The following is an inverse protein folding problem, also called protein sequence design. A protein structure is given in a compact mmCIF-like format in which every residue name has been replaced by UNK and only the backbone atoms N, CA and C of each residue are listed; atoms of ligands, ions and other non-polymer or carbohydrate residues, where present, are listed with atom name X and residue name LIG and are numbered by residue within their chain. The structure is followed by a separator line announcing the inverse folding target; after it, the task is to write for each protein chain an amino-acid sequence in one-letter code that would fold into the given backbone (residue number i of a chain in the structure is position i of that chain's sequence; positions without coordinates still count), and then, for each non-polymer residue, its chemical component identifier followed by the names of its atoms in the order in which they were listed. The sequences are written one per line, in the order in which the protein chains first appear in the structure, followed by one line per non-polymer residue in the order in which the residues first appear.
data_IF_725380582038
#
_entry.id   IF_725380582038
#
_cell.length_a   1.000
_cell.length_b   1.000
_cell.length_c   1.000
_cell.angle_alpha   90.00
_cell.angle_beta   90.00
_cell.angle_gamma   90.00
#
_symmetry.space_group_name_H-M   'P 1'
#
loop_
_entity.id
_entity.type
_entity.pdbx_description
1 polymer ?
#
# COMPACT_ATOMS: atom_id res chain seq x y z
N UNK A 1 3.51 -11.97 -19.36
CA UNK A 1 3.57 -10.46 -18.99
C UNK A 1 4.96 -10.45 -17.76
N UNK A 2 5.43 -9.42 -17.85
CA UNK A 2 5.97 -9.72 -16.86
C UNK A 2 5.60 -8.85 -15.64
N UNK A 3 5.44 -9.11 -14.35
CA UNK A 3 4.93 -8.60 -13.05
C UNK A 3 5.84 -7.66 -12.42
N UNK A 4 6.78 -7.78 -12.68
CA UNK A 4 7.82 -7.00 -12.12
C UNK A 4 7.69 -5.18 -12.25
N UNK A 5 8.09 -4.59 -11.70
CA UNK A 5 8.04 -3.00 -11.90
C UNK A 5 9.66 -2.56 -13.14
N UNK A 6 9.04 -1.90 -14.08
CA UNK A 6 10.37 -1.22 -14.62
C UNK A 6 10.70 -0.47 -13.98
N UNK A 7 12.45 -0.35 -13.59
CA UNK A 7 12.85 1.10 -13.27
C UNK A 7 12.64 2.18 -14.06
N UNK A 8 12.30 2.67 -14.81
CA UNK A 8 11.65 3.75 -14.90
C UNK A 8 9.78 4.27 -14.73
N UNK A 9 9.62 3.28 -14.27
CA UNK A 9 8.05 3.54 -13.64
C UNK A 9 8.70 3.72 -12.39
N UNK A 10 9.60 3.03 -11.52
CA UNK A 10 10.14 2.89 -10.26
C UNK A 10 10.25 4.63 -9.93
N UNK A 11 11.08 5.17 -11.02
CA UNK A 11 12.01 6.37 -11.10
C UNK A 11 10.59 7.61 -11.18
N UNK A 12 9.97 7.33 -12.01
CA UNK A 12 8.63 7.82 -12.06
C UNK A 12 7.74 7.96 -10.80
N UNK A 13 7.18 7.11 -10.28
CA UNK A 13 6.00 7.01 -8.87
C UNK A 13 6.88 7.70 -7.75
N UNK A 14 8.57 7.21 -7.50
CA UNK A 14 9.31 8.38 -6.56
C UNK A 14 9.56 9.52 -6.79
N UNK A 15 9.61 10.13 -7.90
CA UNK A 15 9.34 11.58 -8.40
C UNK A 15 8.00 12.12 -8.16
N UNK A 16 6.85 11.42 -8.86
CA UNK A 16 5.96 11.96 -8.91
C UNK A 16 4.71 11.53 -7.92
N UNK A 17 4.84 10.94 -6.92
CA UNK A 17 3.70 9.74 -6.03
C UNK A 17 4.06 9.49 -4.75
N UNK A 18 5.40 9.89 -4.64
CA UNK A 18 6.03 9.34 -3.49
C UNK A 18 5.35 9.44 -2.15
N UNK A 19 4.66 10.89 -2.13
CA UNK A 19 3.91 11.57 -0.65
C UNK A 19 2.74 10.75 -0.42
N UNK A 20 2.06 10.24 -1.49
CA UNK A 20 0.85 9.62 -1.44
C UNK A 20 0.93 8.42 -1.82
N UNK A 21 1.71 7.60 -2.80
CA UNK A 21 1.78 6.30 -2.93
C UNK A 21 3.13 5.85 -1.90
N UNK A 22 3.31 4.44 -1.97
CA UNK A 22 4.28 3.12 -1.84
C UNK A 22 4.04 2.40 -2.36
N UNK A 23 4.64 1.22 -1.64
CA UNK A 23 5.02 -0.45 -2.13
C UNK A 23 4.78 -1.05 -0.60
N UNK A 24 4.35 -2.14 -0.83
CA UNK A 24 4.23 -3.36 0.26
C UNK A 24 5.05 -3.79 0.41
N UNK A 25 5.99 -3.26 0.38
CA UNK A 25 7.90 -4.27 0.59
C UNK A 25 8.15 -3.62 2.20
N UNK A 26 8.83 -4.24 3.26
CA UNK A 26 9.45 -4.30 4.14
C UNK A 26 11.21 -4.74 4.37
N UNK A 27 12.43 -4.03 5.08
CA UNK A 27 12.83 -5.54 5.10
C UNK A 27 12.39 -6.90 5.95
N UNK A 28 13.11 -8.26 5.90
CA UNK A 28 12.31 -9.14 6.26
C UNK A 28 12.45 -9.17 7.69
N UNK A 29 11.11 -9.34 8.64
CA UNK A 29 11.53 -8.88 9.64
C UNK A 29 12.43 -10.01 10.77
N UNK A 30 12.99 -9.95 11.25
CA UNK A 30 14.02 -11.20 12.40
C UNK A 30 13.17 -12.71 12.41
N UNK A 31 11.95 -12.15 12.89
CA UNK A 31 10.90 -13.87 12.87
C UNK A 31 9.96 -13.14 12.35
N UNK A 32 9.61 -14.95 11.57
CA UNK A 32 8.12 -14.61 10.62
C UNK A 32 7.23 -13.77 11.77
N UNK A 33 6.49 -12.89 10.77
CA UNK A 33 4.90 -12.74 11.46
C UNK A 33 4.32 -12.98 11.17
N UNK A 34 3.90 -14.25 12.28
CA UNK A 34 2.97 -15.54 12.83
C UNK A 34 1.48 -14.19 13.02
N UNK A 35 0.71 -13.93 11.42
CA UNK A 35 -0.68 -13.31 11.90
C UNK A 35 -1.65 -13.89 13.11
N UNK A 36 -1.26 -15.25 13.69
CA UNK A 36 -2.18 -15.81 15.07
C UNK A 36 -1.31 -15.25 16.08
N UNK A 37 -0.11 -14.99 15.86
CA UNK A 37 0.28 -14.51 17.37
C UNK A 37 -0.02 -13.19 17.45
N UNK A 38 -0.13 -12.41 19.11
CA UNK A 38 -0.44 -11.11 18.89
C UNK A 38 0.78 -10.30 18.46
N UNK A 39 0.57 -9.89 17.57
CA UNK A 39 1.33 -8.99 16.26
C UNK A 39 1.87 -7.75 16.78
N UNK A 40 3.07 -7.43 17.30
CA UNK A 40 3.98 -6.13 18.28
C UNK A 40 4.10 -5.44 16.73
N UNK A 41 4.02 -4.46 17.94
CA UNK A 41 5.43 -3.16 16.93
C UNK A 41 7.08 -3.15 16.92
N UNK A 42 7.42 -4.29 17.83
CA UNK A 42 8.67 -5.14 17.94
C UNK A 42 9.06 -6.34 16.37
N UNK A 43 10.44 -6.44 15.92
CA UNK A 43 10.52 -6.70 14.65
C UNK A 43 10.27 -6.92 13.15
N UNK A 44 9.54 -5.36 13.17
CA UNK A 44 8.82 -5.11 12.12
C UNK A 44 9.74 -4.56 11.06
N UNK A 45 10.75 -5.16 11.04
CA UNK A 45 12.11 -4.83 9.69
C UNK A 45 11.96 -2.65 9.66
N UNK A 46 13.06 -2.21 8.82
CA UNK A 46 13.49 -1.41 9.15
C UNK A 46 13.53 -0.96 7.48
N UNK A 47 13.09 0.28 6.52
CA UNK A 47 12.69 0.87 5.50
C UNK A 47 14.16 1.19 4.78
N UNK A 48 15.48 0.82 5.52
CA UNK A 48 16.49 1.32 4.71
C UNK A 48 16.79 0.95 3.21
N UNK A 49 16.17 0.19 2.83
CA UNK A 49 16.27 -0.64 1.33
C UNK A 49 15.83 0.48 0.05
N UNK A 50 15.26 1.26 0.31
CA UNK A 50 14.98 2.01 -1.15
C UNK A 50 15.58 3.02 -1.70
N UNK A 51 17.08 3.34 -0.74
CA UNK A 51 17.61 4.32 -1.32
C UNK A 51 18.14 4.04 -2.24
N UNK A 52 17.85 3.38 -3.12
CA UNK A 52 18.67 2.81 -4.83
C UNK A 52 18.86 4.17 -5.72
N UNK A 53 19.91 4.15 -5.97
CA UNK A 53 20.25 5.45 -7.14
C UNK A 53 20.23 4.94 -8.23
N UNK A 54 20.81 4.09 -8.47
CA UNK A 54 21.42 3.29 -9.96
C UNK A 54 20.11 2.40 -10.27
N UNK A 55 20.01 1.86 -11.58
CA UNK A 55 19.55 0.83 -12.20
C UNK A 55 19.53 -0.40 -11.85
N UNK A 56 21.12 -0.60 -11.71
CA UNK A 56 21.64 -1.87 -11.45
C UNK A 56 21.50 -2.25 -10.04
N UNK A 57 21.30 -1.51 -9.48
CA UNK A 57 21.08 -1.51 -7.42
C UNK A 57 19.79 -1.48 -7.55
N UNK A 58 19.05 -1.21 -8.15
CA UNK A 58 17.43 -1.48 -8.39
C UNK A 58 16.98 -3.08 -8.99
N UNK A 59 17.70 -3.22 -9.62
CA UNK A 59 17.54 -4.93 -10.40
C UNK A 59 18.19 -5.91 -9.64
N UNK A 60 19.51 -5.32 -8.39
CA UNK A 60 19.65 -6.44 -7.95
C UNK A 60 19.22 -6.32 -6.07
N UNK A 61 18.19 -5.54 -6.20
CA UNK A 61 17.74 -5.49 -5.03
C UNK A 61 16.05 -5.37 -4.61
N UNK A 62 15.97 -4.09 -4.24
CA UNK A 62 13.85 -3.72 -3.99
C UNK A 62 13.36 -4.27 -5.47
N UNK A 63 13.87 -4.08 -6.78
CA UNK A 63 13.12 -4.43 -8.02
C UNK A 63 12.73 -5.97 -8.35
N UNK A 64 13.45 -6.49 -7.42
CA UNK A 64 13.11 -7.80 -7.48
C UNK A 64 11.62 -8.14 -6.82
N UNK A 65 11.34 -7.58 -5.82
CA UNK A 65 9.96 -7.58 -4.89
C UNK A 65 9.38 -7.18 -5.78
N UNK A 66 8.99 -5.85 -6.76
CA UNK A 66 8.71 -4.45 -6.74
C UNK A 66 7.65 -5.55 -7.48
N UNK A 67 6.00 -5.40 -7.30
CA UNK A 67 4.67 -6.02 -8.60
C UNK A 67 4.09 -5.26 -8.59
N UNK A 68 3.41 -5.05 -10.04
CA UNK A 68 2.00 -3.81 -10.90
C UNK A 68 1.03 -4.69 -11.15
N UNK A 69 0.92 -6.22 -10.58
CA UNK A 69 -0.35 -6.65 -10.79
C UNK A 69 -0.88 -6.99 -8.89
N UNK A 70 -0.21 -6.65 -8.64
CA UNK A 70 -0.90 -6.23 -6.95
C UNK A 70 -1.38 -4.49 -7.09
N UNK A 71 -2.62 -4.70 -6.86
CA UNK A 71 -2.95 -2.97 -6.53
C UNK A 71 -3.65 -3.16 -5.14
N UNK A 72 -3.39 -2.38 -4.26
CA UNK A 72 -3.34 -1.97 -2.74
C UNK A 72 -4.09 -0.67 -2.34
N UNK A 73 -5.32 0.01 -2.33
CA UNK A 73 -6.26 0.92 -2.52
C UNK A 73 -6.18 1.63 -0.80
N UNK A 74 -5.42 2.13 -0.50
CA UNK A 74 -6.15 3.40 1.02
C UNK A 74 -7.02 4.48 0.40
N UNK A 75 -7.59 4.99 1.78
CA UNK A 75 -8.32 5.98 1.78
C UNK A 75 -7.43 7.79 1.55
N UNK A 76 -6.70 7.36 2.31
CA UNK A 76 -5.69 8.68 2.53
C UNK A 76 -4.39 8.69 2.92
N UNK A 77 -3.64 9.69 2.52
CA UNK A 77 -2.27 9.40 3.08
C UNK A 77 -2.21 9.65 4.39
N UNK A 78 -1.48 9.04 5.79
CA UNK A 78 -1.27 9.44 6.83
C UNK A 78 -0.22 10.76 7.03
N UNK A 79 -1.94 11.16 7.82
CA UNK A 79 -0.64 12.80 8.61
C UNK A 79 0.84 12.27 9.39
N UNK A 80 1.87 13.01 8.96
CA UNK A 80 2.79 13.40 10.15
C UNK A 80 2.72 14.69 11.16
N UNK A 81 2.66 14.47 11.95
CA UNK A 81 2.85 15.50 12.98
C UNK A 81 4.23 16.04 12.91
N UNK A 82 5.08 16.88 13.04
CA UNK A 82 6.25 17.38 13.01
C UNK A 82 6.65 17.78 15.08
N UNK A 83 7.15 18.13 15.15
CA UNK A 83 7.93 18.60 16.77
C UNK A 83 6.74 19.07 16.91
N UNK A 84 5.70 20.29 16.08
CA UNK A 84 4.94 21.56 16.78
C UNK A 84 3.50 21.06 16.62
N UNK A 85 3.91 19.76 16.51
CA UNK A 85 2.00 19.25 16.25
C UNK A 85 1.44 18.64 14.97
N UNK A 86 2.44 20.36 13.77
CA UNK A 86 1.15 20.14 12.48
C UNK A 86 1.35 19.30 11.48
N UNK A 87 0.33 19.07 10.93
CA UNK A 87 0.24 17.75 10.25
C UNK A 87 1.49 18.34 9.05
N UNK A 88 2.24 17.43 8.43
CA UNK A 88 3.23 17.82 7.92
C UNK A 88 3.57 16.42 6.58
N UNK A 89 4.01 16.65 5.26
CA UNK A 89 4.06 15.78 4.40
C UNK A 89 5.55 14.38 4.55
N UNK A 90 5.10 13.53 4.69
CA UNK A 90 6.35 12.03 4.12
C UNK A 90 6.98 12.55 3.61
N UNK A 91 8.02 13.13 4.00
CA UNK A 91 9.70 13.42 3.05
C UNK A 91 10.52 12.32 2.91
N UNK A 92 10.33 11.25 3.50
CA UNK A 92 10.69 9.83 3.79
C UNK A 92 11.08 9.17 2.27
N UNK A 93 12.23 8.66 2.24
CA UNK A 93 12.21 7.71 0.90
C UNK A 93 10.99 6.81 0.79
N UNK A 94 10.72 7.06 -0.71
CA UNK A 94 9.40 6.15 -1.54
C UNK A 94 9.41 4.61 -1.13
N UNK A 95 8.93 3.99 -0.26
CA UNK A 95 9.08 2.33 -0.40
C UNK A 95 8.16 1.89 1.08
N UNK A 96 7.30 2.36 2.02
CA UNK A 96 6.75 2.14 3.11
C UNK A 96 5.62 2.97 3.36
N UNK A 97 3.76 2.60 3.57
CA UNK A 97 3.59 2.86 3.97
C UNK A 97 3.47 2.79 5.70
N UNK A 98 3.49 4.04 6.08
CA UNK A 98 3.51 4.30 7.77
C UNK A 98 4.31 3.66 8.53
N UNK A 99 5.53 3.85 8.42
CA UNK A 99 6.89 3.71 9.35
C UNK A 99 6.88 4.31 10.44
N UNK A 100 6.56 5.62 10.53
CA UNK A 100 6.82 6.30 11.72
C UNK A 100 6.25 6.54 13.12
N UNK A 101 5.12 5.94 12.92
CA UNK A 101 4.36 6.19 14.88
C UNK A 101 4.23 4.90 15.02
N UNK A 102 4.69 4.45 16.21
CA UNK A 102 4.19 3.12 16.86
C UNK A 102 2.55 3.39 17.02
N UNK A 103 1.97 4.21 16.79
CA UNK A 103 0.29 3.75 16.76
C UNK A 103 0.24 3.57 14.62
N UNK A 104 1.15 4.02 14.15
CA UNK A 104 0.33 3.39 12.93
C UNK A 104 1.39 2.58 11.73
N UNK A 105 2.38 1.74 12.77
CA UNK A 105 3.38 0.79 12.19
C UNK A 105 2.18 -0.22 11.75
N UNK A 106 2.32 -0.07 10.26
CA UNK A 106 1.10 -1.16 10.13
C UNK A 106 1.14 -2.86 10.12
N UNK A 107 1.65 -3.07 10.89
CA UNK A 107 2.56 -4.45 11.16
C UNK A 107 1.14 -5.92 10.88
N UNK A 108 -0.41 -5.14 10.97
CA UNK A 108 -1.42 -6.16 10.41
C UNK A 108 -1.08 -6.17 9.08
N UNK A 109 -1.31 -4.91 8.37
CA UNK A 109 -1.45 -5.42 6.74
C UNK A 109 0.33 -5.49 6.44
N UNK A 110 1.13 -5.46 7.19
CA UNK A 110 2.12 -6.30 6.73
C UNK A 110 2.11 -7.77 6.90
N UNK A 111 1.72 -8.49 7.89
CA UNK A 111 1.39 -9.63 8.04
C UNK A 111 0.60 -10.11 7.27
N UNK A 112 -0.51 -9.42 6.97
CA UNK A 112 -1.58 -10.15 5.98
C UNK A 112 -0.46 -10.11 4.23
N UNK A 113 -0.04 -8.61 3.71
CA UNK A 113 0.83 -8.66 2.69
C UNK A 113 1.92 -9.90 2.37
N UNK A 114 2.54 -10.50 3.71
CA UNK A 114 3.50 -11.44 3.56
C UNK A 114 3.02 -12.98 3.62
N UNK A 115 1.87 -12.90 4.42
CA UNK A 115 1.23 -14.44 3.82
C UNK A 115 0.21 -14.55 3.07
N UNK A 116 -0.19 -13.63 2.85
CA UNK A 116 -1.24 -13.57 1.35
C UNK A 116 -0.91 -12.86 -0.24
N UNK A 117 0.66 -13.21 0.09
CA UNK A 117 0.71 -12.62 -1.85
C UNK A 117 0.77 -11.82 -1.95
N UNK A 118 0.92 -10.36 -1.45
CA UNK A 118 0.18 -8.94 -1.83
C UNK A 118 1.28 -8.05 -1.54
N UNK A 119 2.68 -8.48 -0.91
CA UNK A 119 4.31 -8.39 -1.08
C UNK A 119 4.84 -7.54 -2.01
N UNK A 120 5.30 -7.09 -2.43
CA UNK A 120 5.57 -6.26 -3.41
C UNK A 120 4.71 -5.19 -4.25
N UNK A 121 3.22 -5.26 -3.76
CA UNK A 121 2.39 -4.54 -4.42
C UNK A 121 2.21 -3.19 -4.00
N UNK A 122 1.90 -2.45 -5.37
CA UNK A 122 1.38 -0.95 -5.13
C UNK A 122 0.47 -0.55 -4.22
N UNK A 123 1.03 0.58 -3.23
CA UNK A 123 -0.20 1.00 -2.53
C UNK A 123 -0.26 1.90 -2.82
N UNK A 124 -1.56 2.73 -3.04
CA UNK A 124 -1.77 4.12 -3.59
C UNK A 124 -3.59 4.75 -2.89
N UNK A 125 -3.62 5.78 -2.50
CA UNK A 125 -4.62 6.24 -1.80
C UNK A 125 -5.51 6.83 -2.68
N UNK A 126 -7.42 6.76 -2.78
CA UNK A 126 -8.42 7.22 -3.06
C UNK A 126 -8.15 8.79 -2.88
N UNK A 127 -8.06 9.17 -1.87
CA UNK A 127 -7.50 10.91 -1.65
C UNK A 127 -5.67 10.95 -1.49
N UNK A 128 -5.95 11.35 -2.93
CA UNK A 128 -4.26 11.40 -2.87
C UNK A 128 -3.82 13.09 -2.91
N UNK A 129 -5.02 14.08 -1.89
CA UNK A 129 -4.21 15.15 -1.65
C UNK A 129 -4.63 16.28 -0.34
N UNK A 130 -5.46 15.14 0.40
CA UNK A 130 -5.72 15.12 1.77
C UNK A 130 -4.87 14.40 2.71
N UNK A 131 -3.71 15.30 3.18
CA UNK A 131 -3.19 14.91 4.22
C UNK A 131 -3.51 15.01 5.74
N UNK A 132 -4.12 13.80 5.97
CA UNK A 132 -4.91 13.69 7.38
C UNK A 132 -4.72 12.55 8.27
N UNK A 133 -4.84 12.73 9.74
CA UNK A 133 -4.99 11.89 10.65
C UNK A 133 -5.97 11.13 10.90
N UNK A 134 -7.18 11.63 10.49
CA UNK A 134 -8.38 11.19 11.21
C UNK A 134 -8.94 10.75 9.48
N UNK A 135 -8.99 9.54 9.17
CA UNK A 135 -9.75 9.07 8.06
C UNK A 135 -10.97 9.13 7.69
N UNK A 136 -11.65 9.13 8.96
CA UNK A 136 -12.89 10.01 8.67
C UNK A 136 -13.21 11.45 8.10
N UNK A 137 -12.20 12.24 8.06
CA UNK A 137 -12.34 13.59 7.83
C UNK A 137 -12.20 13.38 6.26
N UNK A 138 -11.16 12.62 5.90
CA UNK A 138 -10.91 12.35 3.99
C UNK A 138 -12.15 11.77 3.29
N UNK A 139 -12.84 10.95 4.30
CA UNK A 139 -13.81 10.03 4.05
C UNK A 139 -15.23 10.83 3.27
N UNK A 140 -15.43 11.79 4.48
CA UNK A 140 -16.41 12.71 4.34
C UNK A 140 -15.83 13.86 3.03
N UNK A 141 -15.02 14.39 2.90
CA UNK A 141 -14.70 14.89 1.66
C UNK A 141 -15.05 14.21 0.71
N UNK A 142 -14.30 13.14 0.41
CA UNK A 142 -14.48 12.21 -1.09
C UNK A 142 -16.16 12.03 -0.90
N UNK A 143 -17.07 11.98 0.17
CA UNK A 143 -18.18 11.68 0.07
C UNK A 143 -19.16 13.03 -0.54
N UNK A 144 -18.73 13.84 -0.31
CA UNK A 144 -19.18 15.22 -0.07
C UNK A 144 -18.98 16.06 -1.24
N UNK A 145 -17.29 16.22 -1.53
CA UNK A 145 -16.74 17.40 -2.13
C UNK A 145 -16.57 16.74 -4.01
N UNK A 146 -17.24 16.82 -5.09
CA UNK A 146 -17.11 16.45 -6.44
C UNK A 146 -15.79 16.78 -6.85
N UNK A 147 -15.62 17.79 -6.80
CA UNK A 147 -14.69 18.37 -7.19
C UNK A 147 -13.16 17.88 -7.26
N UNK A 148 -12.94 17.39 -5.62
CA UNK A 148 -12.05 17.06 -4.98
C UNK A 148 -11.93 15.62 -5.64
N UNK A 149 -13.57 14.77 -5.49
CA UNK A 149 -13.49 13.50 -6.27
C UNK A 149 -12.43 13.78 -8.00
N UNK A 150 -12.82 14.36 -8.23
CA UNK A 150 -12.66 14.46 -9.68
C UNK A 150 -11.32 14.20 -9.57
N UNK A 151 -10.54 15.53 -9.60
CA UNK A 151 -9.45 15.52 -9.30
C UNK A 151 -8.65 14.36 -9.02
N UNK A 152 -8.74 13.58 -7.55
CA UNK A 152 -8.46 12.59 -7.02
C UNK A 152 -8.32 11.88 -8.13
N UNK A 153 -9.60 11.30 -8.84
CA UNK A 153 -9.94 10.50 -9.32
C UNK A 153 -8.61 10.58 -10.96
N UNK A 154 -8.54 11.82 -11.36
CA UNK A 154 -7.46 12.22 -12.47
C UNK A 154 -5.63 11.77 -11.71
N UNK A 155 -5.79 11.97 -11.03
CA UNK A 155 -4.65 11.53 -9.95
C UNK A 155 -3.96 10.42 -10.17
N UNK A 156 -5.05 9.38 -10.05
CA UNK A 156 -5.34 7.98 -9.71
C UNK A 156 -5.30 7.04 -11.35
N UNK A 157 -5.72 7.88 -12.16
CA UNK A 157 -5.76 7.75 -13.59
C UNK A 157 -4.63 7.68 -14.07
N UNK A 158 -3.70 8.98 -13.96
CA UNK A 158 -2.47 9.23 -14.35
C UNK A 158 -1.81 7.83 -13.70
N UNK A 159 -1.90 8.17 -12.19
CA UNK A 159 -0.76 7.13 -11.66
C UNK A 159 -0.99 5.50 -11.99
N UNK A 160 -1.92 4.85 -12.35
CA UNK A 160 -2.56 3.52 -12.77
C UNK A 160 -1.96 3.37 -14.31
N UNK A 161 -2.04 4.81 -15.38
CA UNK A 161 -1.55 5.07 -16.84
C UNK A 161 0.09 4.80 -16.36
N UNK A 162 0.84 5.13 -15.26
CA UNK A 162 2.24 4.94 -15.38
C UNK A 162 2.41 3.76 -14.89
N UNK A 163 1.82 3.24 -14.07
CA UNK A 163 2.09 2.02 -12.99
C UNK A 163 1.82 0.62 -14.33
N UNK A 164 1.12 0.80 -14.94
CA UNK A 164 0.39 -0.04 -15.95
C UNK A 164 -0.17 -1.32 -15.56
N UNK A 165 -0.74 -1.59 -15.11
CA UNK A 165 -0.90 -3.07 -14.52
C UNK A 165 -1.68 -3.84 -15.33
N UNK A 166 -1.54 -5.09 -15.36
CA UNK A 166 -1.98 -6.29 -16.38
C UNK A 166 -3.23 -5.86 -15.90
N UNK A 167 -4.74 -6.02 -16.81
CA UNK A 167 -5.84 -5.69 -16.69
C UNK A 167 -6.43 -6.98 -15.45
N UNK A 168 -5.72 -8.24 -15.67
CA UNK A 168 -5.70 -9.14 -14.13
C UNK A 168 -5.06 -9.43 -12.85
N UNK A 169 -4.82 -7.70 -12.87
CA UNK A 169 -4.12 -7.39 -11.57
C UNK A 169 -5.05 -7.96 -10.31
N UNK A 170 -4.88 -8.05 -9.16
CA UNK A 170 -5.50 -8.41 -8.16
C UNK A 170 -5.72 -6.96 -7.63
N UNK A 171 -7.11 -5.96 -7.20
CA UNK A 171 -6.59 -5.04 -6.29
C UNK A 171 -7.47 -5.14 -5.37
N UNK A 172 -6.79 -4.69 -4.01
CA UNK A 172 -7.09 -4.57 -2.72
C UNK A 172 -7.69 -3.76 -2.29
N UNK A 173 -8.87 -3.87 -1.66
CA UNK A 173 -9.29 -2.24 -1.13
C UNK A 173 -8.82 -2.54 0.23
N UNK A 174 -8.46 -1.35 0.91
CA UNK A 174 -7.99 -1.36 2.18
C UNK A 174 -8.89 -0.98 3.03
N UNK A 175 -10.39 -1.37 3.13
CA UNK A 175 -11.34 -1.19 4.06
C UNK A 175 -12.68 -0.73 3.50
N UNK A 176 -13.22 -1.00 4.47
CA UNK A 176 -15.51 -0.99 3.40
C UNK A 176 -15.24 -0.06 2.84
N UNK A 177 -14.92 1.31 3.53
CA UNK A 177 -14.95 3.11 2.94
C UNK A 177 -14.74 2.96 1.58
N UNK A 178 -13.67 2.61 1.62
CA UNK A 178 -12.83 2.50 0.05
C UNK A 178 -13.25 1.30 -0.97
N UNK A 179 -13.96 0.44 -0.85
CA UNK A 179 -14.64 -0.75 -1.61
C UNK A 179 -15.63 0.31 -1.93
N UNK A 180 -16.71 1.03 -1.15
CA UNK A 180 -18.14 1.24 -0.97
C UNK A 180 -17.92 2.55 -1.99
N UNK A 181 -16.63 3.46 -1.50
CA UNK A 181 -16.14 4.94 -2.77
C UNK A 181 -15.73 4.32 -3.64
N UNK A 182 -15.21 3.28 -3.82
CA UNK A 182 -15.07 2.79 -5.71
C UNK A 182 -16.16 2.51 -6.34
N UNK A 183 -17.09 1.87 -5.52
CA UNK A 183 -18.36 1.38 -6.02
C UNK A 183 -19.39 2.38 -6.14
N UNK A 184 -19.52 3.06 -5.22
CA UNK A 184 -20.72 4.19 -5.31
C UNK A 184 -20.50 5.45 -6.05
N UNK A 185 -18.84 5.96 -6.15
CA UNK A 185 -19.06 7.35 -7.05
C UNK A 185 -18.22 6.76 -8.56
N UNK A 186 -19.16 7.43 -9.48
CA UNK A 186 -18.40 7.33 -10.58
C UNK A 186 -16.94 7.38 -11.00
N UNK A 187 -16.78 8.56 -10.59
CA UNK A 187 -15.74 9.01 -11.14
C UNK A 187 -14.53 8.04 -10.71
N UNK A 188 -14.69 7.22 -9.53
CA UNK A 188 -13.26 6.20 -9.05
C UNK A 188 -13.74 5.14 -9.92
N UNK A 189 -15.42 4.80 -9.81
CA UNK A 189 -15.23 3.80 -10.72
C UNK A 189 -15.17 3.57 -11.93
N UNK A 190 -14.82 4.30 -12.73
CA UNK A 190 -14.40 4.32 -14.29
C UNK A 190 -13.42 4.46 -14.42
N UNK A 191 -12.46 4.89 -13.45
CA UNK A 191 -10.71 4.69 -12.99
C UNK A 191 -10.69 3.35 -13.41
N UNK A 192 -11.16 2.57 -12.61
CA UNK A 192 -10.89 0.78 -12.22
C UNK A 192 -11.32 0.00 -13.20
N UNK A 193 -12.35 0.35 -13.64
CA UNK A 193 -13.12 -0.28 -15.05
C UNK A 193 -12.06 -0.38 -15.99
N UNK A 194 -11.36 1.24 -16.22
CA UNK A 194 -10.33 1.08 -17.27
C UNK A 194 -8.98 0.23 -17.22
N UNK A 195 -8.52 0.02 -15.79
CA UNK A 195 -7.39 -0.68 -15.53
C UNK A 195 -7.37 -1.93 -15.28
N UNK A 196 -9.06 -3.15 -14.85
CA UNK A 196 -9.06 -3.83 -14.23
C UNK A 196 -9.95 -4.58 -14.95
N UNK A 197 -10.10 -5.71 -15.00
CA UNK A 197 -11.47 -6.35 -15.43
C UNK A 197 -11.85 -7.21 -13.99
N UNK A 198 -10.92 -7.67 -13.58
CA UNK A 198 -11.91 -8.41 -12.01
C UNK A 198 -12.43 -6.99 -10.82
N UNK A 199 -13.20 -7.03 -10.57
CA UNK A 199 -13.70 -6.50 -9.06
C UNK A 199 -12.28 -6.53 -8.15
N UNK A 200 -11.63 -5.38 -7.52
CA UNK A 200 -11.50 -5.20 -6.12
C UNK A 200 -12.42 -6.16 -4.86
N UNK A 201 -11.17 -6.26 -4.09
CA UNK A 201 -11.82 -7.30 -2.97
C UNK A 201 -11.34 -6.67 -1.89
N UNK A 202 -12.17 -6.40 -0.44
CA UNK A 202 -12.20 -5.83 0.30
C UNK A 202 -10.88 -6.41 1.65
N UNK A 203 -10.32 -5.98 1.83
CA UNK A 203 -9.70 -6.37 3.41
C UNK A 203 -9.62 -5.64 4.97
N UNK A 204 -9.84 -5.64 5.72
CA UNK A 204 -9.83 -5.27 6.91
C UNK A 204 -9.06 -4.91 7.68
N UNK A 205 -8.28 -3.67 8.15
CA UNK A 205 -6.42 -4.03 8.77
C UNK A 205 -6.83 -2.73 9.45
N UNK A 206 -7.46 -1.94 10.03
CA UNK A 206 -7.60 -1.24 10.88
C UNK A 206 -8.49 -1.23 11.88
N UNK A 207 -9.63 -1.96 11.82
CA UNK A 207 -10.71 -1.75 12.53
C UNK A 207 -11.63 -2.57 12.70
N UNK A 208 -11.38 -4.37 12.85
CA UNK A 208 -12.33 -5.09 12.69
C UNK A 208 -13.24 -5.65 14.34
N UNK A 209 -14.13 -5.03 14.29
CA UNK A 209 -14.98 -6.04 16.02
C UNK A 209 -14.43 -6.81 16.66
N UNK A 210 -14.02 -7.61 15.72
CA UNK A 210 -13.60 -9.33 15.99
C UNK A 210 -12.07 -9.27 16.29
N UNK A 211 -11.23 -8.36 16.39
CA UNK A 211 -10.20 -8.48 16.26
C UNK A 211 -8.60 -9.26 14.94
N UNK A 212 -7.93 -9.34 15.16
CA UNK A 212 -6.87 -9.67 14.50
C UNK A 212 -7.48 -10.92 13.91
N UNK A 213 -7.88 -12.22 14.52
CA UNK A 213 -8.41 -13.37 13.74
C UNK A 213 -10.00 -13.45 12.67
N UNK A 214 -10.59 -11.99 13.24
CA UNK A 214 -11.67 -12.00 11.57
C UNK A 214 -10.86 -10.97 10.62
N UNK A 215 -9.50 -10.31 11.05
CA UNK A 215 -9.01 -9.99 9.77
C UNK A 215 -8.38 -10.73 8.81
N UNK A 216 -7.79 -11.88 9.27
CA UNK A 216 -7.68 -13.14 8.95
C UNK A 216 -8.34 -14.04 8.22
N UNK A 217 -9.01 -14.80 9.43
CA UNK A 217 -10.48 -14.82 8.35
C UNK A 217 -10.66 -13.88 7.11
N UNK A 218 -11.06 -12.86 7.02
CA UNK A 218 -11.60 -12.01 5.70
C UNK A 218 -10.71 -11.83 4.87
N UNK A 219 -9.10 -11.84 5.17
CA UNK A 219 -7.97 -11.95 4.31
C UNK A 219 -8.18 -13.50 3.54
N UNK A 220 -8.30 -14.31 4.33
CA UNK A 220 -8.30 -15.87 4.00
C UNK A 220 -9.87 -16.02 2.81
N UNK A 221 -10.69 -15.22 3.31
CA UNK A 221 -11.78 -15.55 2.55
C UNK A 221 -12.12 -14.94 0.75
N UNK A 222 -11.08 -13.54 1.03
CA UNK A 222 -11.01 -13.12 0.15
C UNK A 222 -10.01 -12.93 -0.66
N UNK A 223 -8.76 -13.70 -0.18
CA UNK A 223 -7.61 -13.93 -1.17
C UNK A 223 -7.13 -15.19 -1.24
N UNK A 224 -8.08 -15.65 -0.17
CA UNK A 224 -8.08 -17.53 -0.46
C UNK A 224 -6.97 -17.57 0.62
N UNK A 225 -6.11 -19.02 0.67
CA UNK A 225 -5.07 -19.61 1.29
C UNK A 225 -3.80 -18.59 1.73
N UNK A 226 -3.39 -18.99 2.62
CA UNK A 226 -2.17 -18.24 3.12
C UNK A 226 -1.09 -18.68 2.58
N UNK A 227 0.18 -18.41 1.74
CA UNK A 227 1.15 -18.55 0.90
C UNK A 227 2.33 -18.55 2.02
N UNK A 228 3.28 -19.65 1.42
CA UNK A 228 4.31 -19.88 2.00
C UNK A 228 5.32 -18.59 1.43
N UNK A 229 5.81 -17.24 2.45
CA UNK A 229 6.61 -16.29 2.14
C UNK A 229 7.95 -16.93 1.78
N UNK A 230 8.67 -17.98 2.22
CA UNK A 230 9.67 -18.07 2.04
C UNK A 230 10.71 -17.75 0.93
N UNK A 231 9.69 -18.08 -0.43
CA UNK A 231 10.07 -16.87 -1.70
C UNK A 231 10.85 -15.81 -1.56
N UNK A 232 9.41 -15.29 -0.90
CA UNK A 232 9.47 -13.29 -0.98
C UNK A 232 10.49 -12.88 -0.84
N UNK A 233 11.88 -13.58 -0.23
CA UNK A 233 12.78 -13.17 0.60
C UNK A 233 13.82 -11.91 -0.36
N UNK A 234 13.05 -10.57 -0.44
CA UNK A 234 14.02 -9.76 -0.68
C UNK A 234 15.59 -9.57 -0.12
N UNK A 235 16.56 -9.97 -0.51
CA UNK A 235 18.13 -9.66 0.20
C UNK A 235 18.10 -8.34 0.32
N UNK A 236 18.25 -7.74 1.64
CA UNK A 236 18.85 -7.18 2.72
C UNK A 236 19.89 -7.18 2.72
N UNK A 237 20.10 -5.56 2.93
CA UNK A 237 21.76 -5.21 3.39
C UNK A 237 21.67 -4.99 4.92
N UNK A 238 22.45 -6.29 5.21
CA UNK A 238 22.47 -7.39 6.83
C UNK A 238 23.52 -6.19 7.33
N UNK A 239 24.38 -5.20 6.46
CA UNK A 239 25.74 -4.54 6.64
C UNK A 239 24.92 -2.98 6.95
N UNK A 240 24.05 -2.85 7.79
CA UNK A 240 24.97 -1.28 8.57
C UNK A 240 25.11 -1.03 10.18
N UNK A 241 26.15 -0.62 9.96
CA UNK A 241 26.72 -0.47 11.71
C UNK A 241 25.56 -0.36 12.95
#
# INVERSE_FOLDING_TARGET
MTTSVPFSVYQWMRANRAEVASWAVWENPPEVLDPDSQLTTAGVGEVGFFETPTEDDYLAGVGQALQRDIVLVGLNPAGRQDKTGRVVRDVRTFGCFHDTSSVTKDHRLRAVAYHWGLWGGFIVDLDTITVETSSKVAEEKLKSDAKHRDICAQLLDETLGHLEPPRHATVVFLGGSVGDLVEKKQEFRTVFEKYFDSPGVTIWHYSHRDGLNARICNATKVLGSRQDPSGLWVPGRTDRP
#
